data_IF_309982146418
#
_entry.id   IF_309982146418
#
_cell.length_a   1.000
_cell.length_b   1.000
_cell.length_c   1.000
_cell.angle_alpha   90.00
_cell.angle_beta   90.00
_cell.angle_gamma   90.00
#
_symmetry.space_group_name_H-M   'P 1'
#
loop_
_entity.id
_entity.type
_entity.pdbx_description
1 polymer ?
#
# COMPACT_ATOMS: atom_id res chain seq x y z
N UNK A 1 27.00 -29.09 -55.17
CA UNK A 1 26.00 -29.10 -54.14
C UNK A 1 25.78 -28.27 -53.22
N UNK A 2 24.60 -27.78 -52.67
CA UNK A 2 24.13 -27.14 -51.83
C UNK A 2 23.12 -25.85 -51.79
N UNK A 3 22.08 -26.19 -52.02
CA UNK A 3 21.25 -25.32 -51.71
C UNK A 3 20.74 -25.55 -50.27
N UNK A 4 20.86 -24.28 -49.62
CA UNK A 4 20.26 -24.07 -48.35
C UNK A 4 19.11 -23.99 -48.09
N UNK A 5 18.33 -24.91 -48.07
CA UNK A 5 16.49 -24.94 -47.31
C UNK A 5 16.13 -24.11 -45.80
N UNK A 6 15.72 -23.16 -46.38
CA UNK A 6 14.92 -22.14 -44.95
C UNK A 6 14.13 -22.65 -44.75
N UNK A 7 13.47 -23.21 -43.48
CA UNK A 7 12.14 -23.50 -42.56
C UNK A 7 11.34 -22.49 -42.83
N UNK A 8 9.90 -22.78 -42.46
CA UNK A 8 9.18 -21.58 -42.64
C UNK A 8 9.25 -21.47 -40.94
N UNK A 9 10.48 -21.55 -40.52
CA UNK A 9 9.95 -21.46 -38.56
C UNK A 9 11.73 -21.57 -38.09
N UNK A 10 12.58 -20.87 -38.73
CA UNK A 10 13.71 -20.24 -38.45
C UNK A 10 13.90 -19.03 -38.10
N UNK A 11 14.57 -18.58 -36.75
CA UNK A 11 14.61 -17.60 -36.43
C UNK A 11 15.83 -16.90 -36.77
N UNK A 12 15.64 -16.05 -37.65
CA UNK A 12 17.03 -15.43 -38.17
C UNK A 12 17.00 -14.04 -36.90
N UNK A 13 18.44 -14.07 -35.80
CA UNK A 13 19.47 -13.37 -34.94
C UNK A 13 18.95 -11.80 -36.22
N UNK A 14 18.97 -10.83 -36.30
CA UNK A 14 19.44 -9.60 -36.08
C UNK A 14 19.61 -8.27 -34.76
N UNK A 15 20.28 -8.48 -34.50
CA UNK A 15 21.27 -7.68 -33.75
C UNK A 15 20.97 -6.42 -34.52
N UNK A 16 21.23 -5.05 -34.42
CA UNK A 16 21.37 -4.65 -33.11
C UNK A 16 21.17 -3.16 -33.25
N UNK A 17 20.18 -1.65 -32.45
CA UNK A 17 20.03 -0.56 -32.29
C UNK A 17 19.82 -0.08 -30.61
N UNK A 18 20.89 0.18 -30.33
CA UNK A 18 20.97 0.62 -29.11
C UNK A 18 20.02 1.76 -28.60
N UNK A 19 19.37 1.35 -27.79
CA UNK A 19 18.51 2.30 -26.30
C UNK A 19 18.71 2.46 -25.15
N UNK A 20 19.65 2.88 -23.92
CA UNK A 20 19.66 2.35 -23.17
C UNK A 20 18.32 2.92 -22.05
N UNK A 21 17.91 2.03 -22.03
CA UNK A 21 16.33 1.55 -20.81
C UNK A 21 16.83 2.00 -19.40
N UNK A 22 16.90 2.56 -18.99
CA UNK A 22 16.48 2.98 -17.49
C UNK A 22 15.37 2.22 -16.98
N UNK A 23 16.35 1.38 -16.20
CA UNK A 23 15.32 0.97 -15.02
C UNK A 23 13.46 0.53 -14.84
N UNK A 24 12.64 0.41 -15.91
CA UNK A 24 11.51 -0.27 -15.92
C UNK A 24 11.81 -2.04 -14.92
N UNK A 25 12.74 -2.40 -14.59
CA UNK A 25 12.46 -3.85 -13.84
C UNK A 25 12.54 -3.85 -12.73
N UNK A 26 12.42 -3.14 -11.72
CA UNK A 26 12.44 -3.17 -10.47
C UNK A 26 11.11 -2.52 -9.76
N UNK A 27 10.28 -2.87 -9.85
CA UNK A 27 8.79 -2.55 -8.96
C UNK A 27 8.04 -3.67 -9.32
N UNK A 28 8.04 -4.94 -8.99
CA UNK A 28 7.32 -5.93 -8.34
C UNK A 28 8.54 -7.21 -7.49
N UNK A 29 9.31 -6.48 -6.94
CA UNK A 29 9.45 -7.52 -5.03
C UNK A 29 7.92 -7.46 -4.57
N UNK A 30 7.22 -8.05 -5.02
CA UNK A 30 6.42 -8.52 -3.98
C UNK A 30 7.06 -8.43 -2.69
N UNK A 31 7.12 -7.24 -1.64
CA UNK A 31 7.60 -7.46 -0.47
C UNK A 31 6.09 -8.44 0.09
N UNK A 32 6.82 -9.69 0.65
CA UNK A 32 6.55 -10.74 1.68
C UNK A 32 6.00 -9.61 2.21
N UNK A 33 5.14 -9.99 3.07
CA UNK A 33 4.04 -8.75 4.08
C UNK A 33 5.39 -10.03 5.58
N UNK A 34 6.70 -9.31 5.96
CA UNK A 34 6.98 -10.12 6.37
C UNK A 34 6.37 -9.77 8.24
N UNK A 35 5.47 -9.00 8.17
CA UNK A 35 5.15 -8.02 9.31
C UNK A 35 3.97 -9.40 9.67
N UNK A 36 3.12 -9.38 8.71
CA UNK A 36 2.38 -10.71 8.89
C UNK A 36 2.92 -11.87 9.62
N UNK A 37 3.64 -12.58 9.09
CA UNK A 37 4.31 -13.49 9.41
C UNK A 37 5.09 -13.30 11.10
N UNK A 38 5.48 -12.83 11.42
CA UNK A 38 6.29 -12.34 12.50
C UNK A 38 4.96 -12.17 14.21
N UNK A 39 4.07 -11.35 13.40
CA UNK A 39 2.86 -11.38 13.85
C UNK A 39 2.33 -12.76 14.55
N UNK A 40 2.29 -13.85 13.74
CA UNK A 40 1.92 -15.10 14.32
C UNK A 40 2.38 -15.88 14.93
N UNK A 41 3.74 -15.67 15.69
CA UNK A 41 4.62 -16.37 16.33
C UNK A 41 3.96 -15.88 17.69
N UNK A 42 3.43 -14.59 17.81
CA UNK A 42 3.18 -14.32 19.13
C UNK A 42 1.97 -15.01 19.89
N UNK A 43 1.05 -15.89 18.97
CA UNK A 43 0.24 -17.21 19.12
C UNK A 43 0.44 -18.40 19.70
N UNK A 44 2.01 -18.89 19.77
CA UNK A 44 2.75 -19.78 20.30
C UNK A 44 2.78 -19.51 21.72
N UNK A 45 3.32 -19.04 22.61
CA UNK A 45 3.33 -19.08 24.29
C UNK A 45 2.29 -19.25 24.92
N UNK A 46 0.66 -18.29 24.31
CA UNK A 46 -0.47 -18.48 25.27
C UNK A 46 -0.82 -20.22 25.38
N UNK A 47 -0.98 -21.05 24.33
CA UNK A 47 -1.28 -22.47 24.15
C UNK A 47 -0.62 -23.02 25.61
N UNK A 48 0.98 -23.46 25.84
CA UNK A 48 1.86 -24.27 26.66
C UNK A 48 0.74 -23.93 27.34
N UNK A 49 0.77 -22.45 28.16
CA UNK A 49 0.49 -21.76 29.46
C UNK A 49 -0.60 -22.82 29.52
N UNK A 50 -2.14 -22.09 28.46
CA UNK A 50 -3.52 -22.59 29.51
C UNK A 50 -3.27 -24.50 29.94
N UNK A 51 -2.46 -24.88 28.70
CA UNK A 51 -2.02 -26.78 28.94
C UNK A 51 -1.58 -27.03 29.99
N UNK A 52 -0.39 -25.95 30.70
CA UNK A 52 0.09 -26.30 32.11
C UNK A 52 -0.30 -25.85 33.18
N UNK A 53 -1.17 -25.29 33.29
CA UNK A 53 -2.06 -24.91 33.95
C UNK A 53 -3.12 -25.68 34.96
N UNK A 54 -3.83 -26.64 34.10
CA UNK A 54 -4.84 -27.35 34.03
C UNK A 54 -5.07 -28.07 35.29
N UNK A 55 -3.87 -28.39 36.05
CA UNK A 55 -3.83 -29.35 37.41
C UNK A 55 -3.26 -27.92 38.73
N UNK A 56 -3.38 -26.79 38.47
CA UNK A 56 -3.02 -25.64 39.21
C UNK A 56 -4.26 -25.21 40.52
N UNK A 57 -5.59 -25.94 40.13
CA UNK A 57 -6.79 -25.30 40.63
C UNK A 57 -7.20 -24.19 40.23
N UNK A 58 -8.13 -23.63 40.61
CA UNK A 58 -9.62 -23.09 40.28
C UNK A 58 -8.97 -21.69 39.66
N UNK A 59 -7.87 -21.12 41.38
CA UNK A 59 -7.59 -19.88 40.50
C UNK A 59 -6.17 -19.89 39.40
N UNK A 60 -5.28 -20.92 40.08
CA UNK A 60 -4.22 -21.04 38.87
C UNK A 60 -4.88 -21.03 37.58
N UNK A 61 -5.75 -21.79 37.43
CA UNK A 61 -6.66 -21.82 35.81
C UNK A 61 -7.12 -20.66 35.35
N UNK A 62 -7.92 -19.55 36.21
CA UNK A 62 -8.20 -18.85 35.92
C UNK A 62 -7.58 -17.79 35.80
N UNK A 63 -6.05 -17.21 36.70
CA UNK A 63 -5.40 -16.51 36.21
C UNK A 63 -4.66 -16.87 34.44
N UNK A 64 -4.06 -17.95 33.98
CA UNK A 64 -3.78 -18.59 33.05
C UNK A 64 -4.99 -18.60 31.78
N UNK A 65 -6.09 -18.48 31.92
CA UNK A 65 -7.03 -17.90 31.25
C UNK A 65 -7.04 -16.48 31.43
N UNK A 66 -7.29 -15.87 31.59
CA UNK A 66 -7.44 -14.19 31.69
C UNK A 66 -6.04 -13.99 31.22
N UNK A 67 -4.83 -14.35 31.46
CA UNK A 67 -3.49 -14.27 30.71
C UNK A 67 -3.50 -14.18 29.74
N UNK A 68 -3.87 -15.93 29.45
CA UNK A 68 -3.88 -16.18 27.67
C UNK A 68 -4.71 -15.24 26.77
N UNK A 69 -6.17 -14.80 27.70
CA UNK A 69 -6.68 -13.90 26.66
C UNK A 69 -6.52 -12.87 26.47
N UNK A 70 -5.91 -12.23 27.39
CA UNK A 70 -4.82 -10.57 27.31
C UNK A 70 -3.59 -10.56 26.16
N UNK A 71 -2.60 -11.82 26.47
CA UNK A 71 -1.97 -12.35 25.19
C UNK A 71 -2.40 -12.38 24.09
N UNK A 72 -3.75 -12.86 23.77
CA UNK A 72 -3.98 -12.96 22.35
C UNK A 72 -4.72 -12.10 22.08
N UNK A 73 -5.41 -10.89 22.91
CA UNK A 73 -5.83 -9.76 22.47
C UNK A 73 -4.35 -8.49 22.39
N UNK A 74 -3.83 -8.59 22.41
CA UNK A 74 -2.10 -7.84 22.35
C UNK A 74 -2.25 -8.65 21.26
N UNK A 75 -2.37 -10.07 20.57
CA UNK A 75 -1.38 -10.17 19.13
C UNK A 75 -2.17 -9.87 18.02
N UNK A 76 -3.96 -10.06 18.32
CA UNK A 76 -4.14 -9.12 17.06
C UNK A 76 -4.12 -7.98 16.93
N UNK A 77 -3.70 -7.21 18.36
CA UNK A 77 -3.72 -5.48 18.27
C UNK A 77 -2.62 -5.22 17.46
N UNK A 78 -0.99 -6.56 17.71
CA UNK A 78 -0.26 -5.85 17.01
C UNK A 78 -0.28 -6.61 15.94
N UNK A 79 -1.15 -7.35 14.92
CA UNK A 79 -1.34 -7.72 13.33
C UNK A 79 -1.89 -6.44 12.91
N UNK A 80 -2.63 -5.82 13.92
CA UNK A 80 -3.24 -5.09 13.38
C UNK A 80 -2.97 -3.33 13.20
N UNK A 81 -2.06 -3.37 14.13
CA UNK A 81 -0.71 -2.32 14.03
C UNK A 81 -0.15 -2.53 12.81
N UNK A 82 0.43 -3.48 13.16
CA UNK A 82 1.43 -3.56 11.57
C UNK A 82 1.11 -3.48 10.31
N UNK A 83 0.13 -3.92 10.37
CA UNK A 83 -0.64 -3.51 8.59
C UNK A 83 -1.01 -1.98 8.79
N UNK A 84 -1.12 -1.66 9.63
CA UNK A 84 -1.66 -0.36 9.47
C UNK A 84 0.15 0.96 9.59
N UNK A 85 0.87 0.37 9.96
CA UNK A 85 1.88 0.60 9.73
C UNK A 85 2.55 0.47 8.06
N UNK A 86 2.48 -0.97 7.70
CA UNK A 86 2.66 -0.89 6.38
C UNK A 86 1.84 -0.20 5.47
N UNK A 87 0.62 0.10 5.43
CA UNK A 87 -0.31 1.22 4.51
C UNK A 87 0.22 2.25 5.03
N UNK A 88 0.80 2.91 6.21
CA UNK A 88 1.23 4.21 6.09
C UNK A 88 2.72 4.44 5.74
N UNK A 89 3.74 3.27 5.42
CA UNK A 89 4.63 3.09 5.02
C UNK A 89 4.93 2.86 3.81
N UNK A 90 3.85 2.76 2.93
CA UNK A 90 3.33 2.47 1.75
C UNK A 90 3.20 3.87 0.83
N UNK A 91 2.12 4.75 1.47
CA UNK A 91 2.41 5.83 0.98
C UNK A 91 3.16 6.73 1.17
N UNK A 92 3.54 7.95 0.52
CA UNK A 92 4.08 8.89 0.60
C UNK A 92 3.17 10.38 1.67
N UNK A 93 2.40 10.33 1.22
CA UNK A 93 1.29 10.81 2.02
C UNK A 93 0.39 10.50 2.76
N UNK A 94 0.46 10.17 4.31
CA UNK A 94 -0.23 9.21 5.35
C UNK A 94 -0.58 10.29 6.26
N UNK A 95 -1.86 9.82 7.18
CA UNK A 95 -2.03 10.36 8.43
C UNK A 95 -1.49 9.70 9.15
N UNK A 96 -0.98 9.63 10.48
CA UNK A 96 -0.73 8.91 11.94
C UNK A 96 -2.20 7.77 12.04
N UNK A 97 -1.84 7.09 12.27
CA UNK A 97 -2.63 6.14 12.80
C UNK A 97 -3.64 6.85 14.52
N UNK A 98 -4.69 6.77 14.05
CA UNK A 98 -5.65 7.46 15.29
C UNK A 98 -5.62 6.87 16.82
N UNK A 99 -4.87 5.69 16.75
CA UNK A 99 -4.53 4.59 17.78
C UNK A 99 -3.77 4.18 17.64
N UNK A 100 -2.74 4.00 19.17
CA UNK A 100 -1.32 3.52 18.56
C UNK A 100 -1.07 1.98 19.03
N UNK A 101 -2.18 1.00 18.20
CA UNK A 101 -1.65 -0.39 18.40
C UNK A 101 -0.59 -0.93 18.92
N UNK A 102 0.53 -0.60 18.44
CA UNK A 102 1.85 -1.54 18.63
C UNK A 102 2.09 -1.30 20.19
N UNK A 103 1.69 0.39 20.47
CA UNK A 103 1.76 0.44 22.23
C UNK A 103 1.28 0.07 23.01
N UNK A 104 -0.03 -0.03 22.83
CA UNK A 104 -1.11 -0.50 23.44
C UNK A 104 -1.41 -2.31 23.52
N UNK A 105 -0.15 -2.90 22.43
CA UNK A 105 -0.04 -4.13 22.21
C UNK A 105 1.21 -4.45 23.48
N UNK A 106 1.98 -3.82 23.20
CA UNK A 106 3.32 -3.64 24.21
C UNK A 106 2.51 -3.67 25.72
N UNK A 107 1.61 -2.64 26.02
CA UNK A 107 1.54 -2.91 27.08
C UNK A 107 0.48 -4.21 27.60
N UNK A 108 -0.86 -4.33 26.96
CA UNK A 108 -1.18 -5.64 27.05
C UNK A 108 -0.02 -7.31 27.14
N UNK A 109 0.66 -6.96 26.68
CA UNK A 109 1.38 -8.19 26.52
C UNK A 109 2.49 -7.96 27.93
N UNK A 110 2.68 -6.88 28.38
CA UNK A 110 3.52 -6.84 29.48
C UNK A 110 2.47 -7.15 30.42
N UNK A 111 1.48 -6.92 30.42
CA UNK A 111 0.15 -7.36 31.71
C UNK A 111 -0.34 -8.29 31.92
N UNK A 112 -0.15 -9.12 30.52
CA UNK A 112 -0.63 -10.83 30.61
C UNK A 112 0.53 -11.76 30.85
N UNK A 113 1.81 -11.09 30.67
CA UNK A 113 3.54 -11.83 31.40
C UNK A 113 2.79 -11.48 32.86
N UNK A 114 2.80 -10.33 33.57
CA UNK A 114 2.55 -9.77 35.14
C UNK A 114 1.47 -10.60 35.53
N UNK A 115 0.82 -10.80 34.78
CA UNK A 115 -0.34 -11.61 35.45
C UNK A 115 -0.01 -13.36 35.56
N UNK A 116 0.67 -13.92 34.48
CA UNK A 116 1.18 -14.82 34.36
C UNK A 116 2.11 -15.51 35.70
N UNK A 117 3.21 -14.64 35.47
CA UNK A 117 4.46 -14.25 36.61
C UNK A 117 3.41 -14.11 37.71
N UNK A 118 2.69 -13.54 38.62
CA UNK A 118 2.20 -13.85 39.50
C UNK A 118 1.62 -15.38 39.91
N UNK A 119 1.53 -15.60 39.07
CA UNK A 119 0.77 -17.57 39.26
C UNK A 119 2.36 -18.12 40.05
N UNK A 120 3.36 -18.15 39.41
CA UNK A 120 4.14 -18.35 39.66
C UNK A 120 5.37 -18.24 40.91
N UNK A 121 5.43 -16.70 41.15
CA UNK A 121 6.07 -15.79 42.11
C UNK A 121 4.98 -14.82 42.85
N UNK A 122 4.13 -15.73 43.93
CA UNK A 122 3.05 -14.46 44.30
C UNK A 122 3.49 -13.08 45.36
N UNK A 123 4.10 -11.92 44.72
CA UNK A 123 4.56 -10.42 45.01
C UNK A 123 4.33 -9.73 44.28
N UNK A 124 4.55 -8.31 44.36
CA UNK A 124 4.33 -7.02 43.61
C UNK A 124 5.50 -7.41 42.53
N UNK A 125 6.89 -7.37 42.84
CA UNK A 125 7.99 -7.12 42.50
C UNK A 125 8.33 -7.92 41.72
N UNK A 126 8.07 -9.39 41.00
CA UNK A 126 8.56 -10.13 40.23
C UNK A 126 7.61 -9.71 39.14
N UNK A 127 6.04 -9.67 39.21
CA UNK A 127 5.17 -9.18 37.65
C UNK A 127 5.13 -8.18 36.87
N UNK A 128 5.90 -7.30 37.76
CA UNK A 128 6.03 -5.84 37.21
C UNK A 128 7.19 -6.03 37.11
N UNK A 129 8.48 -6.34 37.17
CA UNK A 129 9.42 -6.97 36.45
C UNK A 129 9.22 -7.59 34.85
N UNK A 130 9.07 -8.29 35.10
CA UNK A 130 8.59 -9.85 34.09
C UNK A 130 7.73 -8.92 33.08
N UNK A 131 6.94 -7.51 33.65
CA UNK A 131 5.34 -7.55 32.74
C UNK A 131 6.21 -6.38 31.98
N UNK A 132 7.45 -4.96 33.04
CA UNK A 132 8.01 -4.12 32.12
C UNK A 132 9.27 -4.26 31.08
N UNK A 133 9.79 -5.98 31.42
CA UNK A 133 10.76 -6.16 30.68
C UNK A 133 9.88 -6.89 29.17
N UNK A 134 9.35 -7.17 29.57
CA UNK A 134 8.49 -7.92 28.31
C UNK A 134 7.87 -6.83 27.68
N UNK A 135 7.31 -5.83 28.01
CA UNK A 135 7.03 -4.81 27.33
C UNK A 135 8.14 -3.48 26.65
N UNK A 136 9.31 -4.21 27.35
CA UNK A 136 10.56 -2.89 26.72
C UNK A 136 10.87 -3.93 25.80
N UNK A 137 11.00 -5.14 26.35
CA UNK A 137 11.69 -6.13 24.55
C UNK A 137 10.09 -6.24 23.54
N UNK A 138 8.80 -6.21 23.76
CA UNK A 138 8.27 -6.05 22.61
C UNK A 138 8.46 -4.09 22.14
N UNK A 139 8.37 -3.74 22.70
CA UNK A 139 8.96 -2.17 21.99
C UNK A 139 9.98 -2.17 20.89
N UNK A 140 11.04 -3.27 21.74
CA UNK A 140 12.09 -3.25 20.87
C UNK A 140 12.42 -3.99 19.14
N UNK A 141 11.72 -5.27 19.76
CA UNK A 141 11.13 -5.94 18.46
C UNK A 141 9.94 -5.37 16.94
N UNK A 142 9.25 -4.77 17.82
CA UNK A 142 7.90 -4.51 16.52
C UNK A 142 8.27 -2.70 16.71
N UNK A 143 9.06 -2.38 17.47
CA UNK A 143 9.04 -0.59 17.20
C UNK A 143 7.52 -0.25 18.11
N UNK A 144 7.53 1.33 17.42
CA UNK A 144 6.46 2.38 18.46
C UNK A 144 5.73 2.78 16.98
N UNK A 145 4.44 2.52 16.75
CA UNK A 145 3.58 3.44 15.78
C UNK A 145 4.04 4.66 15.35
N UNK A 146 3.83 5.13 13.87
CA UNK A 146 4.21 6.65 13.48
C UNK A 146 3.60 7.57 14.23
N UNK A 147 3.81 8.49 14.67
CA UNK A 147 3.40 9.54 15.53
C UNK A 147 2.76 10.62 14.87
N UNK A 148 3.74 10.53 13.58
CA UNK A 148 3.63 11.83 12.34
C UNK A 148 3.29 11.48 11.51
N UNK A 149 2.25 12.63 10.98
CA UNK A 149 1.61 12.50 9.81
C UNK A 149 2.78 12.69 8.60
N UNK A 150 2.96 12.10 7.54
CA UNK A 150 4.09 12.38 6.21
C UNK A 150 3.35 13.13 5.38
N UNK A 151 4.31 14.12 4.68
CA UNK A 151 3.75 15.18 3.68
C UNK A 151 3.34 16.17 4.46
N UNK A 152 3.45 16.40 5.53
CA UNK A 152 2.82 17.51 6.87
C UNK A 152 3.48 18.77 6.16
N UNK A 153 4.73 18.95 5.18
CA UNK A 153 5.32 20.21 5.40
C UNK A 153 5.12 21.02 3.74
N UNK A 154 4.41 22.24 4.16
CA UNK A 154 4.24 23.60 2.87
C UNK A 154 3.21 23.66 2.30
N UNK A 155 2.01 22.65 2.31
CA UNK A 155 0.53 22.18 2.05
C UNK A 155 -0.20 22.33 3.16
N UNK A 156 -1.57 23.52 2.97
CA UNK A 156 -2.32 23.28 3.62
C UNK A 156 -3.14 21.60 4.23
N UNK A 157 -3.09 21.80 5.30
CA UNK A 157 -3.54 20.42 5.50
C UNK A 157 -4.55 19.76 5.56
N UNK A 158 -5.72 20.94 4.69
CA UNK A 158 -7.30 20.33 4.59
C UNK A 158 -6.96 20.01 2.88
N UNK A 159 -6.14 20.44 2.39
CA UNK A 159 -5.70 19.75 0.73
C UNK A 159 -5.34 18.68 0.61
N UNK A 160 -4.35 18.65 1.86
CA UNK A 160 -3.92 16.87 1.79
C UNK A 160 -4.62 16.05 2.41
N UNK A 161 -5.39 16.23 3.26
CA UNK A 161 -6.96 15.39 4.11
C UNK A 161 -8.10 15.14 2.32
N UNK A 162 -8.53 15.91 1.45
CA UNK A 162 -8.81 15.83 0.66
C UNK A 162 -8.21 14.60 -0.47
N UNK A 163 -7.41 14.92 -0.73
CA UNK A 163 -6.00 14.11 -1.69
C UNK A 163 -6.35 12.51 -0.91
N UNK A 164 -6.30 11.99 0.67
CA UNK A 164 -6.22 11.20 0.74
C UNK A 164 -7.50 10.38 0.97
N UNK A 165 -8.29 11.58 0.77
CA UNK A 165 -9.74 10.64 0.89
C UNK A 165 -10.08 9.80 -0.50
N UNK A 166 -10.01 10.85 -1.23
CA UNK A 166 -10.22 10.54 -2.63
C UNK A 166 -9.54 9.55 -3.20
N UNK A 167 -8.45 9.57 -3.17
CA UNK A 167 -7.50 7.94 -2.97
C UNK A 167 -7.31 6.91 -2.54
N UNK A 168 -7.75 7.04 -1.02
CA UNK A 168 -8.57 5.98 -0.52
C UNK A 168 -9.73 5.34 -1.21
N UNK A 169 -10.95 6.33 -1.47
CA UNK A 169 -12.09 6.18 -2.28
C UNK A 169 -11.94 5.61 -3.86
N UNK A 170 -10.87 5.61 -4.36
CA UNK A 170 -10.21 5.42 -5.67
C UNK A 170 -9.81 3.81 -5.68
N UNK A 171 -9.25 4.16 -4.58
CA UNK A 171 -8.26 2.30 -4.42
C UNK A 171 -9.19 1.49 -3.98
N UNK A 172 -10.45 1.93 -3.23
CA UNK A 172 -11.59 0.69 -3.24
C UNK A 172 -12.57 0.21 -4.22
N UNK A 173 -12.63 1.46 -5.27
CA UNK A 173 -13.07 1.10 -6.35
C UNK A 173 -12.11 -0.08 -6.74
N UNK A 174 -11.09 0.41 -7.12
CA UNK A 174 -10.24 -0.60 -7.88
C UNK A 174 -10.15 -2.29 -7.03
N UNK A 175 -10.39 -2.52 -6.16
CA UNK A 175 -10.67 -3.56 -5.29
C UNK A 175 -11.54 -4.18 -5.74
N UNK A 176 -12.50 -3.38 -5.63
CA UNK A 176 -14.29 -3.51 -6.27
C UNK A 176 -14.30 -4.04 -7.09
N UNK A 177 -13.59 -3.89 -8.40
CA UNK A 177 -13.66 -4.21 -9.64
C UNK A 177 -12.61 -5.34 -9.76
N UNK A 178 -11.52 -5.68 -9.06
CA UNK A 178 -11.23 -7.14 -8.64
C UNK A 178 -12.18 -8.13 -8.07
N UNK A 179 -12.46 -7.77 -7.41
CA UNK A 179 -13.42 -8.51 -6.95
C UNK A 179 -14.16 -8.90 -7.74
N UNK A 180 -14.88 -7.82 -8.23
CA UNK A 180 -15.90 -8.55 -9.58
C UNK A 180 -15.39 -9.18 -10.46
N UNK A 181 -14.88 -9.36 -10.81
CA UNK A 181 -14.10 -9.41 -12.36
C UNK A 181 -13.63 -11.07 -12.31
N UNK A 182 -13.44 -11.55 -10.93
CA UNK A 182 -12.83 -13.06 -11.04
C UNK A 182 -14.14 -14.16 -11.02
N UNK A 183 -15.56 -12.98 -11.32
CA UNK A 183 -16.80 -13.63 -11.31
C UNK A 183 -16.90 -14.03 -12.68
N UNK A 184 -16.52 -13.52 -13.83
CA UNK A 184 -16.67 -13.79 -15.03
C UNK A 184 -15.30 -14.74 -15.32
N UNK A 185 -14.43 -15.68 -14.92
CA UNK A 185 -13.52 -16.44 -14.81
C UNK A 185 -13.19 -16.35 -16.12
N UNK A 186 -12.46 -15.33 -16.34
CA UNK A 186 -12.40 -14.91 -18.23
C UNK A 186 -10.57 -14.31 -17.74
N UNK A 187 -9.39 -14.91 -18.00
CA UNK A 187 -8.06 -14.41 -17.74
C UNK A 187 -7.42 -13.08 -18.90
N UNK A 188 -8.66 -13.29 -19.82
CA UNK A 188 -7.98 -12.02 -20.61
C UNK A 188 -8.49 -11.03 -20.48
N UNK A 189 -9.81 -10.99 -19.71
CA UNK A 189 -10.14 -9.43 -19.16
C UNK A 189 -9.52 -9.27 -18.23
N UNK A 190 -9.58 -10.44 -17.10
CA UNK A 190 -8.42 -10.41 -15.80
C UNK A 190 -6.97 -9.25 -15.94
N UNK A 191 -6.21 -9.61 -17.35
CA UNK A 191 -5.17 -8.91 -17.56
C UNK A 191 -5.32 -7.51 -18.09
N UNK A 192 -6.63 -7.73 -18.49
CA UNK A 192 -6.78 -6.36 -19.40
C UNK A 192 -6.99 -5.00 -17.96
N UNK A 193 -8.23 -5.91 -17.26
CA UNK A 193 -8.59 -4.78 -16.20
C UNK A 193 -7.05 -4.40 -15.08
N UNK A 194 -6.26 -5.67 -14.87
CA UNK A 194 -4.97 -5.34 -14.31
C UNK A 194 -3.98 -4.19 -15.14
N UNK A 195 -4.32 -4.35 -16.45
CA UNK A 195 -3.65 -3.01 -16.90
C UNK A 195 -4.07 -1.63 -16.64
N UNK A 196 -5.59 -1.51 -16.93
CA UNK A 196 -6.26 -0.10 -16.71
C UNK A 196 -5.92 0.41 -14.73
N UNK A 197 -5.79 -0.41 -13.88
CA UNK A 197 -5.82 -0.49 -12.67
C UNK A 197 -3.98 0.09 -12.47
N UNK A 198 -3.19 -0.99 -13.34
CA UNK A 198 -1.34 0.18 -12.87
C UNK A 198 -1.82 1.66 -13.55
N UNK A 199 -2.05 1.55 -14.73
CA UNK A 199 -2.60 3.25 -15.23
C UNK A 199 -3.03 4.16 -14.32
N UNK A 200 -4.40 3.58 -13.41
CA UNK A 200 -5.03 4.26 -12.59
C UNK A 200 -4.46 4.78 -11.36
N UNK A 201 -3.29 3.47 -10.93
CA UNK A 201 -2.25 3.78 -9.69
C UNK A 201 -1.77 4.69 -10.25
N UNK A 202 -0.63 4.97 -11.54
CA UNK A 202 -0.06 5.84 -11.75
C UNK A 202 -0.64 7.24 -11.42
N UNK A 203 -1.80 7.33 -12.08
CA UNK A 203 -2.47 8.87 -11.97
C UNK A 203 -2.73 9.59 -10.58
N UNK A 204 -3.07 7.59 -9.24
CA UNK A 204 -3.09 8.37 -8.15
C UNK A 204 -1.90 8.36 -7.55
N UNK A 205 -0.91 7.78 -7.68
CA UNK A 205 0.72 8.53 -7.43
C UNK A 205 0.85 9.80 -8.14
N UNK A 206 0.77 10.61 -8.97
CA UNK A 206 0.94 11.85 -9.46
C UNK A 206 0.27 12.65 -8.40
N UNK A 207 -1.26 12.54 -8.12
CA UNK A 207 -1.87 13.40 -7.15
C UNK A 207 -1.52 13.45 -6.03
N UNK A 208 -0.77 12.16 -5.55
CA UNK A 208 -0.66 12.08 -4.42
C UNK A 208 0.96 12.83 -4.68
N UNK A 209 1.85 12.98 -5.29
CA UNK A 209 2.97 13.56 -5.46
C UNK A 209 3.08 15.74 -5.93
N UNK A 210 1.78 15.48 -6.37
CA UNK A 210 1.26 17.27 -5.90
C UNK A 210 -0.24 16.94 -5.78
N UNK A 211 -0.99 17.35 -4.69
CA UNK A 211 -2.34 18.10 -3.70
C UNK A 211 -2.78 18.94 -4.79
N UNK A 212 -1.91 19.62 -5.66
CA UNK A 212 -2.36 20.67 -6.59
C UNK A 212 -3.19 20.11 -8.07
N UNK A 213 -2.60 19.16 -8.56
CA UNK A 213 -3.29 18.30 -9.43
C UNK A 213 -5.00 16.98 -8.91
N UNK A 214 -5.00 17.22 -8.33
CA UNK A 214 -6.57 16.67 -7.26
C UNK A 214 -7.42 17.61 -7.82
N UNK A 215 -7.73 18.66 -7.94
CA UNK A 215 -8.22 19.09 -8.98
C UNK A 215 -8.74 18.94 -10.54
N UNK A 216 -7.92 18.43 -11.23
CA UNK A 216 -7.59 17.93 -12.40
C UNK A 216 -8.07 16.90 -12.42
N UNK A 217 -7.70 15.68 -11.82
CA UNK A 217 -7.83 14.32 -11.96
C UNK A 217 -8.85 14.23 -11.10
N UNK A 218 -9.99 15.15 -9.98
CA UNK A 218 -11.43 14.49 -9.63
C UNK A 218 -11.97 14.04 -10.06
N UNK A 219 -12.55 14.05 -11.65
CA UNK A 219 -13.54 13.24 -11.82
C UNK A 219 -12.88 12.23 -12.75
N UNK A 220 -11.94 12.06 -13.09
CA UNK A 220 -11.16 10.76 -13.37
C UNK A 220 -11.15 9.63 -12.01
N UNK A 221 -10.35 9.75 -11.06
CA UNK A 221 -10.56 9.27 -9.53
C UNK A 221 -11.77 9.27 -9.00
N UNK A 222 -12.76 9.61 -8.81
CA UNK A 222 -14.05 9.62 -8.53
C UNK A 222 -15.48 9.33 -9.26
N UNK A 223 -15.60 9.98 -10.75
CA UNK A 223 -17.02 9.57 -11.29
C UNK A 223 -16.34 8.31 -12.80
N UNK A 224 -15.30 8.51 -13.10
CA UNK A 224 -14.89 7.59 -14.09
C UNK A 224 -14.95 6.30 -13.43
N UNK A 225 -13.76 6.56 -11.75
CA UNK A 225 -13.34 4.90 -11.37
C UNK A 225 -14.53 4.20 -10.74
N UNK A 226 -15.88 5.34 -10.40
CA UNK A 226 -17.14 5.02 -9.65
C UNK A 226 -17.71 3.98 -11.16
N UNK A 227 -17.93 4.70 -12.28
CA UNK A 227 -18.86 4.21 -13.54
C UNK A 227 -18.09 3.21 -14.09
N UNK A 228 -16.34 3.03 -13.78
CA UNK A 228 -15.51 1.36 -14.34
C UNK A 228 -15.82 0.59 -13.26
N UNK A 229 -15.97 0.66 -12.56
CA UNK A 229 -16.34 -0.25 -10.96
C UNK A 229 -17.95 -1.01 -11.43
N UNK A 230 -18.87 -0.10 -11.87
CA UNK A 230 -20.27 -0.26 -11.82
C UNK A 230 -20.60 -1.43 -13.37
N UNK A 231 -19.49 -0.96 -14.07
CA UNK A 231 -19.56 -1.67 -15.66
C UNK A 231 -18.48 -2.88 -15.29
N UNK A 232 -17.82 -3.13 -14.48
CA UNK A 232 -16.83 -4.56 -13.96
C UNK A 232 -18.27 -4.94 -13.56
N UNK A 233 -19.21 -4.85 -12.46
CA UNK A 233 -20.51 -5.67 -12.14
C UNK A 233 -20.78 -6.16 -12.73
N UNK A 234 -21.49 -5.34 -13.48
CA UNK A 234 -22.86 -5.85 -14.66
C UNK A 234 -21.92 -6.41 -15.82
N UNK A 235 -20.65 -6.57 -15.98
CA UNK A 235 -20.03 -7.11 -17.36
C UNK A 235 -19.88 -8.77 -16.18
N UNK A 236 -19.40 -8.96 -15.31
CA UNK A 236 -18.99 -9.95 -14.52
C UNK A 236 -20.26 -10.37 -14.01
N UNK A 237 -21.30 -9.95 -14.21
CA UNK A 237 -23.16 -10.62 -13.65
C UNK A 237 -23.75 -11.05 -15.16
N UNK A 238 -23.35 -10.57 -16.01
CA UNK A 238 -23.70 -11.21 -17.57
C UNK A 238 -22.96 -12.17 -18.00
N UNK A 239 -22.05 -11.90 -18.33
CA UNK A 239 -20.41 -12.99 -18.63
C UNK A 239 -20.61 -14.21 -17.27
N UNK A 240 -20.97 -14.17 -17.04
CA UNK A 240 -21.04 -15.46 -15.42
C UNK A 240 -21.92 -16.83 -16.09
N UNK A 241 -23.03 -15.99 -16.76
CA UNK A 241 -24.48 -16.53 -17.08
C UNK A 241 -24.52 -16.64 -18.18
N UNK A 242 -24.31 -16.47 -19.13
CA UNK A 242 -24.45 -16.22 -20.70
C UNK A 242 -23.32 -16.24 -21.41
N UNK A 243 -22.08 -15.69 -20.99
CA UNK A 243 -21.23 -15.67 -21.32
C UNK A 243 -20.64 -15.08 -22.75
N UNK A 244 -21.22 -13.91 -23.07
CA UNK A 244 -22.07 -13.00 -24.18
C UNK A 244 -20.20 -12.70 -25.00
N UNK A 245 -20.36 -13.14 -26.26
CA UNK A 245 -19.25 -12.48 -27.06
C UNK A 245 -19.06 -10.96 -27.04
N UNK A 246 -20.27 -10.40 -27.12
CA UNK A 246 -20.49 -8.95 -27.43
C UNK A 246 -20.13 -7.97 -26.01
N UNK A 247 -20.95 -8.58 -25.13
CA UNK A 247 -20.55 -7.80 -23.40
C UNK A 247 -19.34 -8.15 -23.48
N UNK A 248 -18.57 -8.92 -23.71
CA UNK A 248 -17.16 -9.66 -23.90
C UNK A 248 -16.18 -7.92 -24.07
N UNK A 249 -16.72 -7.85 -25.72
CA UNK A 249 -15.89 -7.16 -26.95
C UNK A 249 -16.47 -5.44 -26.07
N UNK A 250 -17.61 -5.11 -25.70
CA UNK A 250 -17.79 -3.60 -25.66
C UNK A 250 -17.15 -3.63 -23.77
N UNK A 251 -16.50 -4.35 -23.17
CA UNK A 251 -16.20 -4.27 -21.76
C UNK A 251 -14.52 -4.33 -22.07
N UNK A 252 -14.15 -4.78 -22.81
CA UNK A 252 -12.91 -4.83 -23.10
C UNK A 252 -12.20 -3.25 -24.01
N UNK A 253 -13.19 -3.01 -25.05
CA UNK A 253 -13.20 -1.74 -25.83
C UNK A 253 -13.37 -0.52 -24.59
N UNK A 254 -14.22 -0.73 -23.66
CA UNK A 254 -14.16 -0.07 -22.51
C UNK A 254 -12.83 0.42 -21.37
N UNK A 255 -12.29 -0.77 -20.98
CA UNK A 255 -10.94 -1.13 -20.62
C UNK A 255 -9.81 -0.09 -21.25
N UNK A 256 -9.83 -0.38 -22.65
CA UNK A 256 -9.18 0.33 -23.51
C UNK A 256 -8.70 1.71 -23.34
N UNK A 257 -10.16 1.91 -24.05
CA UNK A 257 -10.94 3.73 -24.05
C UNK A 257 -10.14 4.58 -22.41
N UNK A 258 -10.76 3.82 -21.40
CA UNK A 258 -9.84 4.33 -19.91
C UNK A 258 -8.45 4.31 -19.66
N UNK A 259 -7.98 3.22 -20.03
CA UNK A 259 -6.64 3.06 -20.05
C UNK A 259 -5.66 4.19 -20.73
N UNK A 260 -6.29 4.46 -21.93
CA UNK A 260 -5.83 5.73 -22.81
C UNK A 260 -5.85 7.31 -22.15
N UNK A 261 -7.72 7.52 -21.97
CA UNK A 261 -7.55 8.70 -21.43
C UNK A 261 -7.01 9.00 -19.77
N UNK A 262 -6.67 7.67 -19.03
CA UNK A 262 -5.65 7.87 -18.09
C UNK A 262 -4.64 8.37 -18.21
N UNK A 263 -3.94 7.39 -19.18
CA UNK A 263 -2.49 7.96 -19.74
C UNK A 263 -2.55 8.86 -20.30
N UNK A 264 -3.02 9.55 -20.73
CA UNK A 264 -3.08 10.85 -21.44
C UNK A 264 -3.30 11.95 -20.44
N UNK A 265 -4.38 11.94 -19.48
CA UNK A 265 -4.43 12.83 -18.51
C UNK A 265 -3.36 13.06 -17.60
N UNK A 266 -2.83 11.30 -16.90
CA UNK A 266 -1.42 11.27 -16.17
C UNK A 266 -0.54 12.32 -16.53
N UNK A 267 -0.46 12.48 -18.02
CA UNK A 267 0.89 12.75 -18.48
C UNK A 267 0.28 14.38 -18.74
N UNK A 268 -0.66 14.65 -19.18
CA UNK A 268 -0.95 16.08 -19.08
C UNK A 268 -0.26 16.99 -17.66
N UNK A 269 -0.39 16.21 -16.63
CA UNK A 269 -0.61 16.95 -15.24
C UNK A 269 0.99 16.82 -15.01
N UNK A 270 1.72 15.82 -15.11
CA UNK A 270 3.16 15.77 -15.70
C UNK A 270 3.96 17.06 -16.39
N UNK A 271 3.24 17.45 -17.43
CA UNK A 271 3.68 17.95 -18.34
C UNK A 271 3.54 19.59 -17.86
N UNK A 272 2.36 20.27 -16.96
CA UNK A 272 1.92 21.36 -16.49
C UNK A 272 2.91 21.40 -15.25
N UNK A 273 3.22 20.57 -14.83
CA UNK A 273 4.73 20.57 -13.72
C UNK A 273 5.64 21.27 -13.76
N UNK A 274 6.15 20.70 -15.16
CA UNK A 274 7.43 21.09 -15.77
C UNK A 274 7.07 22.29 -16.49
N UNK A 275 6.40 22.54 -16.72
CA UNK A 275 5.84 24.21 -17.41
C UNK A 275 5.99 25.61 -16.09
N UNK A 276 5.17 24.85 -14.91
CA UNK A 276 5.61 26.17 -13.89
C UNK A 276 6.44 26.01 -13.52
N UNK A 277 7.75 25.02 -13.44
CA UNK A 277 9.15 25.03 -12.76
C UNK A 277 10.11 25.63 -13.77
N UNK A 278 9.94 25.54 -14.92
CA UNK A 278 10.44 26.59 -15.94
C UNK A 278 10.41 27.92 -15.61
N UNK A 279 8.81 28.58 -15.58
CA UNK A 279 8.45 29.57 -15.27
C UNK A 279 9.11 30.15 -14.02
N UNK A 280 8.88 29.18 -13.02
CA UNK A 280 9.85 29.62 -11.81
C UNK A 280 11.20 30.45 -12.23
N UNK A 281 11.84 29.29 -12.60
CA UNK A 281 13.64 29.19 -13.48
C UNK A 281 13.86 30.59 -13.61
N UNK A 282 12.62 30.86 -14.78
CA UNK A 282 12.97 32.26 -15.84
C UNK A 282 12.55 33.82 -14.62
N UNK A 283 11.41 33.68 -14.02
CA UNK A 283 11.54 34.52 -12.80
C UNK A 283 12.29 34.55 -11.78
N UNK A 284 12.94 33.73 -11.77
CA UNK A 284 14.29 33.95 -9.95
C UNK A 284 15.39 34.14 -11.39
N UNK A 285 15.88 33.23 -12.54
CA UNK A 285 16.59 34.43 -12.92
C UNK A 285 16.82 36.20 -13.24
N UNK A 286 15.70 35.91 -13.72
CA UNK A 286 15.88 37.29 -14.15
C UNK A 286 15.52 38.21 -12.47
N UNK A 287 15.02 38.09 -11.40
CA UNK A 287 14.97 38.35 -10.16
C UNK A 287 16.32 38.89 -9.99
N UNK A 288 17.28 37.21 -9.74
CA UNK A 288 18.90 37.49 -9.77
C UNK A 288 19.47 38.07 -10.89
N UNK A 289 18.95 38.56 -12.05
CA UNK A 289 19.89 39.75 -12.61
C UNK A 289 19.37 40.82 -12.20
N UNK A 290 18.43 41.37 -12.09
CA UNK A 290 17.88 42.54 -11.24
C UNK A 290 18.54 43.04 -9.65
N UNK A 291 18.78 41.99 -9.34
CA UNK A 291 19.30 41.75 -7.80
C UNK A 291 21.39 42.23 -8.12
N UNK A 292 21.50 42.15 -9.12
CA UNK A 292 22.77 41.85 -9.74
C UNK A 292 23.40 40.66 -9.53
N UNK A 293 23.27 39.64 -8.89
CA UNK A 293 23.80 38.15 -8.42
C UNK A 293 24.28 37.62 -9.89
N UNK A 294 24.99 38.03 -10.63
CA UNK A 294 25.61 36.99 -11.48
C UNK A 294 26.03 35.09 -10.85
N UNK A 295 25.26 34.18 -11.71
CA UNK A 295 25.46 33.15 -11.44
C UNK A 295 26.89 32.23 -12.26
N UNK A 296 27.63 31.69 -12.27
CA UNK A 296 29.02 31.46 -12.67
C UNK A 296 27.98 30.83 -13.56
N UNK A 297 28.54 31.00 -14.78
CA UNK A 297 28.32 29.85 -15.98
C UNK A 297 29.11 28.46 -15.48
N UNK A 298 28.49 27.90 -15.22
CA UNK A 298 29.28 26.46 -15.67
C UNK A 298 29.32 26.05 -17.15
N UNK A 299 30.23 25.97 -17.44
CA UNK A 299 30.53 25.72 -18.89
C UNK A 299 30.28 24.05 -18.91
N UNK A 300 29.36 23.44 -19.97
CA UNK A 300 29.26 21.99 -19.74
C UNK A 300 30.37 21.00 -19.65
N UNK A 301 30.10 19.84 -19.29
CA UNK A 301 30.65 18.50 -19.21
C UNK A 301 29.01 17.56 -19.62
#
# INVERSE_FOLDING_TARGET
>A
MAKRYGGKYSPSDDLDVTEPTPAKRRRARGRIDLAGARANVMFIPAIPMVFMSLNDGAVGLTLAVVSAGILTAAAVLLREGLKAEAAFNDRKIAKRPAFPRKMFSSALTGLGIAIAAYKNEPGLIAPLLFGAVTAGLHVAAFGIDPLRSKGAEGIDAFQQDRVARVVEEAEKYLREMTDAILRAEDRDIERRLERFQDTAREMIHTVEDDPRDLTAARKYLGVYLMGARDATVKFADIFARSRDPQAWRSYAALLTDLEENFAAKTKSLMIEDKSDLNIEIDVLRERLQREGVRLPVSDDI
#
